data_IF_619195554475
#
_entry.id   IF_619195554475
#
_cell.length_a   1.000
_cell.length_b   1.000
_cell.length_c   1.000
_cell.angle_alpha   90.00
_cell.angle_beta   90.00
_cell.angle_gamma   90.00
#
_symmetry.space_group_name_H-M   'P 1'
#
loop_
_entity.id
_entity.type
_entity.pdbx_description
1 polymer ?
#
# COMPACT_ATOMS: atom_id res chain seq x y z
N UNK A 1 -6.28 22.14 -32.84
CA UNK A 1 -6.59 20.96 -32.08
C UNK A 1 -8.00 20.58 -31.02
N UNK A 2 -8.28 19.62 -31.43
CA UNK A 2 -9.91 19.14 -30.22
C UNK A 2 -9.20 18.52 -29.02
N UNK A 3 -9.81 18.89 -27.60
CA UNK A 3 -9.14 17.69 -27.23
C UNK A 3 -10.65 17.04 -26.31
N UNK A 4 -10.87 15.89 -25.91
CA UNK A 4 -12.03 15.45 -25.73
C UNK A 4 -11.65 14.77 -24.14
N UNK A 5 -12.26 15.51 -23.10
CA UNK A 5 -12.03 15.08 -21.69
C UNK A 5 -13.33 13.79 -20.91
N UNK A 6 -12.42 12.51 -21.31
CA UNK A 6 -13.30 11.57 -20.48
C UNK A 6 -14.05 12.05 -19.12
N UNK A 7 -14.94 10.81 -18.78
CA UNK A 7 -16.07 11.30 -18.14
C UNK A 7 -16.29 9.99 -17.67
N UNK A 8 -16.52 9.54 -16.18
CA UNK A 8 -15.73 9.98 -14.94
C UNK A 8 -14.20 10.30 -15.52
N UNK A 9 -14.08 11.30 -14.46
CA UNK A 9 -12.55 11.53 -14.67
C UNK A 9 -12.12 12.18 -13.47
N UNK A 10 -10.97 11.73 -13.22
CA UNK A 10 -10.12 12.18 -11.32
C UNK A 10 -9.70 11.16 -11.03
N UNK A 11 -9.00 11.33 -9.43
CA UNK A 11 -8.86 10.01 -8.50
C UNK A 11 -10.17 9.28 -7.94
N UNK A 12 -9.28 8.12 -8.25
CA UNK A 12 -10.42 7.70 -7.43
C UNK A 12 -10.66 8.08 -5.84
N UNK A 13 -11.73 7.20 -5.10
CA UNK A 13 -11.89 7.47 -3.28
C UNK A 13 -10.62 7.41 -2.50
N UNK A 14 -10.14 6.25 -2.87
CA UNK A 14 -9.29 5.90 -1.81
C UNK A 14 -7.82 6.81 -1.90
N UNK A 15 -7.28 7.19 -3.13
CA UNK A 15 -6.54 8.46 -3.35
C UNK A 15 -6.89 10.04 -2.78
N UNK A 16 -8.59 9.80 -2.94
CA UNK A 16 -8.73 11.24 -2.44
C UNK A 16 -8.52 11.04 -1.28
N UNK A 17 -9.39 10.02 -0.23
CA UNK A 17 -9.03 9.95 1.20
C UNK A 17 -7.29 9.78 1.48
N UNK A 18 -6.70 9.29 0.91
CA UNK A 18 -5.00 9.67 1.62
C UNK A 18 -4.92 11.01 1.40
N UNK A 19 -4.96 11.55 0.22
CA UNK A 19 -4.46 13.51 0.85
C UNK A 19 -5.79 13.55 1.49
N UNK A 20 -6.43 13.85 1.52
CA UNK A 20 -7.60 14.94 2.46
C UNK A 20 -6.81 14.33 3.63
N UNK A 21 -6.33 12.86 4.22
CA UNK A 21 -6.00 12.28 5.53
C UNK A 21 -4.55 13.66 6.18
N UNK A 22 -3.51 13.86 4.80
CA UNK A 22 -2.33 14.56 4.99
C UNK A 22 -2.69 15.95 5.14
N UNK A 23 -3.71 16.84 4.19
CA UNK A 23 -4.11 18.18 4.80
C UNK A 23 -5.27 17.94 5.93
N UNK A 24 -5.68 17.23 6.20
CA UNK A 24 -6.27 17.53 7.29
C UNK A 24 -5.86 17.70 8.82
N UNK A 25 -4.26 16.25 8.44
CA UNK A 25 -3.03 16.51 9.66
C UNK A 25 -2.32 17.92 9.79
N UNK A 26 -1.94 18.72 8.66
CA UNK A 26 -1.07 19.23 8.43
C UNK A 26 -1.78 20.85 8.83
N UNK A 27 -3.35 20.56 8.56
CA UNK A 27 -4.45 21.85 8.83
C UNK A 27 -4.88 21.76 10.36
N UNK A 28 -4.60 20.38 11.11
CA UNK A 28 -5.48 20.48 12.54
C UNK A 28 -3.78 20.62 13.39
N UNK A 29 -2.49 20.45 13.01
CA UNK A 29 -1.22 20.13 13.63
C UNK A 29 -0.58 21.14 13.30
N UNK A 30 -0.80 21.82 12.17
CA UNK A 30 0.74 22.36 11.82
C UNK A 30 1.83 21.15 10.98
N UNK A 31 2.35 21.82 10.66
CA UNK A 31 3.73 20.78 9.53
C UNK A 31 5.03 20.91 11.07
N UNK A 32 5.98 19.99 11.57
CA UNK A 32 5.97 18.98 10.09
C UNK A 32 4.96 17.79 10.64
N UNK A 33 4.55 17.58 8.98
CA UNK A 33 3.96 15.95 8.86
C UNK A 33 4.66 14.98 8.21
N UNK A 34 4.95 14.08 8.50
CA UNK A 34 6.00 12.98 8.15
C UNK A 34 4.43 12.22 7.10
N UNK A 35 5.74 11.58 5.89
CA UNK A 35 4.70 10.61 5.22
C UNK A 35 5.46 9.62 4.93
N UNK A 36 5.13 8.63 5.14
CA UNK A 36 5.83 6.97 4.83
C UNK A 36 5.61 6.85 3.90
N UNK A 37 6.50 7.10 2.91
CA UNK A 37 6.48 6.52 1.23
C UNK A 37 5.83 7.80 0.90
N UNK A 38 5.95 7.83 -0.89
CA UNK A 38 4.81 8.86 -1.74
C UNK A 38 3.34 8.40 -0.80
N UNK A 39 2.68 9.73 -0.55
CA UNK A 39 1.41 8.93 -0.28
C UNK A 39 0.31 8.42 -1.51
N UNK A 40 0.27 8.93 -2.62
CA UNK A 40 -0.01 8.09 -3.85
C UNK A 40 1.28 7.93 -4.65
N UNK A 41 1.46 7.19 -5.98
CA UNK A 41 2.19 7.62 -6.96
C UNK A 41 1.92 8.64 -8.03
N UNK A 42 2.05 9.97 -7.61
CA UNK A 42 1.52 11.48 -8.37
C UNK A 42 2.66 12.52 -7.47
N UNK A 43 3.92 12.75 -8.82
CA UNK A 43 4.73 13.30 -8.17
C UNK A 43 4.06 14.85 -7.71
N UNK A 44 2.63 15.37 -8.55
CA UNK A 44 2.44 16.61 -8.54
C UNK A 44 1.22 16.92 -7.09
N UNK A 45 0.84 15.52 -6.83
CA UNK A 45 0.06 15.23 -5.73
C UNK A 45 1.48 15.59 -4.06
N UNK A 46 2.41 14.98 -4.17
CA UNK A 46 3.54 14.80 -3.34
C UNK A 46 4.03 15.97 -3.57
N UNK A 47 4.56 16.91 -4.21
CA UNK A 47 4.93 17.92 -4.33
C UNK A 47 4.09 19.34 -3.47
N UNK A 48 2.76 19.22 -4.09
CA UNK A 48 1.49 19.75 -3.35
C UNK A 48 2.10 20.07 -1.78
N UNK A 49 1.72 18.78 -1.30
CA UNK A 49 1.56 18.16 0.31
C UNK A 49 3.07 18.51 0.52
N UNK A 50 4.28 18.40 0.12
CA UNK A 50 5.27 19.02 0.74
C UNK A 50 5.76 20.86 0.81
N UNK A 51 5.17 21.38 -0.41
CA UNK A 51 4.99 22.77 -0.06
C UNK A 51 4.45 23.32 0.89
N UNK A 52 2.82 22.39 1.56
CA UNK A 52 2.50 22.77 2.78
C UNK A 52 3.53 22.07 4.09
N UNK A 53 4.09 21.71 3.83
CA UNK A 53 4.59 20.89 5.04
C UNK A 53 4.68 19.49 5.39
N UNK A 54 4.49 18.80 4.31
CA UNK A 54 4.50 17.50 4.57
C UNK A 54 6.29 17.28 4.13
N UNK A 55 6.54 16.18 5.10
CA UNK A 55 7.67 15.79 4.46
C UNK A 55 7.55 13.85 4.15
N UNK A 56 8.15 13.84 2.69
CA UNK A 56 8.04 11.90 2.61
C UNK A 56 9.30 11.57 3.05
N UNK A 57 8.98 10.41 3.42
CA UNK A 57 10.22 9.27 4.17
C UNK A 57 10.20 8.08 3.49
N UNK A 58 11.67 7.44 3.93
CA UNK A 58 11.50 6.15 3.38
C UNK A 58 11.02 5.08 4.64
N UNK A 59 11.98 5.07 5.39
CA UNK A 59 11.63 4.50 6.64
C UNK A 59 11.42 5.02 8.06
N UNK A 60 10.77 4.29 8.72
CA UNK A 60 9.87 4.81 9.94
C UNK A 60 11.24 5.50 10.87
N UNK A 61 12.36 4.93 10.67
CA UNK A 61 13.58 5.21 11.68
C UNK A 61 13.45 6.33 11.17
N UNK A 62 13.48 7.26 10.13
CA UNK A 62 13.73 9.04 9.87
C UNK A 62 12.90 9.82 10.85
N UNK A 63 11.98 9.32 10.95
CA UNK A 63 11.19 10.01 11.62
C UNK A 63 11.16 10.34 13.26
N UNK A 64 11.01 11.73 13.35
CA UNK A 64 11.55 12.09 14.95
C UNK A 64 10.61 11.42 15.71
N UNK A 65 11.36 10.90 17.20
CA UNK A 65 10.22 9.84 18.06
C UNK A 65 9.08 10.93 18.37
N UNK A 66 8.22 10.73 18.59
CA UNK A 66 7.02 11.43 19.17
C UNK A 66 6.13 12.28 18.00
N UNK A 67 7.04 12.19 16.77
CA UNK A 67 6.47 13.09 15.79
C UNK A 67 4.91 12.26 15.02
N UNK A 68 4.68 12.95 14.33
CA UNK A 68 2.88 12.88 13.26
C UNK A 68 3.49 12.11 12.46
N UNK A 69 2.80 10.90 11.75
CA UNK A 69 3.01 10.38 10.28
C UNK A 69 1.87 10.04 9.98
N UNK A 70 1.60 10.01 8.58
CA UNK A 70 0.48 9.41 7.76
C UNK A 70 1.24 8.48 6.91
N UNK A 71 1.00 7.02 7.04
CA UNK A 71 0.91 5.54 6.25
C UNK A 71 0.66 5.86 5.17
N UNK A 72 0.70 5.59 3.90
CA UNK A 72 0.64 6.32 2.23
C UNK A 72 -0.42 5.02 2.57
N UNK A 73 -1.33 5.27 1.11
CA UNK A 73 -2.62 4.39 0.56
C UNK A 73 -2.03 2.95 0.06
N UNK A 74 -0.71 2.90 -0.11
CA UNK A 74 -0.11 1.42 -0.69
C UNK A 74 -0.49 0.61 0.71
N UNK A 75 -0.50 0.64 2.11
CA UNK A 75 -0.50 -0.16 3.08
C UNK A 75 0.96 -0.42 3.26
N UNK A 76 1.25 -0.87 4.61
CA UNK A 76 2.32 -1.23 5.58
C UNK A 76 2.52 -2.37 6.07
N UNK A 77 3.35 -3.08 5.82
CA UNK A 77 3.51 -4.36 6.84
C UNK A 77 3.35 -3.73 8.47
N UNK A 78 2.60 -5.13 8.99
CA UNK A 78 2.71 -4.98 10.76
C UNK A 78 3.96 -4.59 11.41
N UNK A 79 5.30 -4.33 11.30
CA UNK A 79 6.35 -4.44 11.04
C UNK A 79 6.65 -2.36 11.37
N UNK A 80 6.00 -2.37 10.39
CA UNK A 80 6.07 -0.35 10.49
C UNK A 80 5.45 0.11 11.43
N UNK A 81 4.32 -0.68 11.99
CA UNK A 81 3.43 0.14 13.01
C UNK A 81 4.28 -0.29 14.15
N UNK A 82 4.70 -1.35 14.25
CA UNK A 82 5.70 -1.66 15.40
C UNK A 82 6.51 -0.90 16.02
N UNK A 83 6.89 -0.53 14.38
CA UNK A 83 8.79 0.42 15.03
C UNK A 83 8.06 1.62 15.17
N UNK A 84 7.02 2.02 14.54
CA UNK A 84 5.94 3.16 14.86
C UNK A 84 5.61 3.43 16.95
N UNK A 85 5.17 2.20 16.81
CA UNK A 85 5.15 2.47 18.37
C UNK A 85 6.00 2.66 18.88
N UNK A 86 6.89 1.65 18.69
CA UNK A 86 8.07 1.94 19.74
C UNK A 86 9.14 3.03 19.53
N UNK A 87 8.94 4.28 18.76
CA UNK A 87 8.99 5.53 18.79
C UNK A 87 8.16 5.95 19.09
N UNK A 88 6.98 5.73 19.41
CA UNK A 88 5.78 7.24 20.03
C UNK A 88 5.52 7.86 18.56
N UNK A 89 5.57 7.50 17.83
CA UNK A 89 4.72 8.24 16.51
C UNK A 89 3.04 8.14 16.88
N UNK A 90 2.36 9.35 16.36
CA UNK A 90 1.19 9.44 16.12
C UNK A 90 0.58 9.23 14.90
N UNK A 91 0.41 7.87 14.53
CA UNK A 91 -0.03 7.24 12.89
C UNK A 91 -1.22 7.49 12.53
N UNK A 92 -1.47 8.27 12.05
CA UNK A 92 -2.45 8.30 10.55
C UNK A 92 -2.32 6.81 9.38
N UNK A 93 -3.35 6.02 9.73
CA UNK A 93 -3.32 5.06 9.11
C UNK A 93 -4.01 5.29 7.48
N UNK A 94 -3.63 5.79 6.02
CA UNK A 94 -4.39 6.18 5.28
C UNK A 94 -4.36 5.26 4.18
N UNK A 95 -4.48 3.80 4.43
CA UNK A 95 -4.15 2.41 3.67
C UNK A 95 -5.80 2.60 3.20
N UNK A 96 -5.37 1.93 1.93
CA UNK A 96 -6.40 2.60 0.75
C UNK A 96 -7.53 1.41 0.85
N UNK A 97 -9.25 1.09 1.65
CA UNK A 97 -9.33 0.04 1.84
C UNK A 97 -10.10 -0.90 0.92
N UNK A 98 -9.52 -0.86 -0.57
CA UNK A 98 -9.15 -1.96 -0.85
C UNK A 98 -8.20 -2.94 -0.89
N UNK A 99 -6.88 -2.29 -0.44
CA UNK A 99 -5.59 -2.53 0.03
C UNK A 99 -6.28 -3.42 1.49
N UNK A 100 -6.44 -2.60 2.59
CA UNK A 100 -6.95 -3.79 3.64
C UNK A 100 -7.80 -4.63 3.52
N UNK A 101 -8.65 -4.62 2.94
CA UNK A 101 -9.51 -6.16 2.09
C UNK A 101 -8.31 -7.23 1.92
N UNK A 102 -7.71 -6.94 0.96
CA UNK A 102 -6.82 -7.62 0.57
C UNK A 102 -5.94 -8.45 1.69
N UNK A 103 -5.29 -7.60 2.89
CA UNK A 103 -4.37 -7.35 4.08
C UNK A 103 -5.23 -8.66 5.16
N UNK A 104 -6.81 -7.86 4.86
CA UNK A 104 -7.91 -9.30 5.59
C UNK A 104 -7.89 -10.29 5.20
N UNK A 105 -8.20 -10.45 3.84
CA UNK A 105 -8.31 -11.54 3.27
C UNK A 105 -7.08 -13.00 3.15
N UNK A 106 -5.62 -12.21 3.08
CA UNK A 106 -4.71 -12.91 3.16
C UNK A 106 -4.78 -13.16 4.81
N UNK A 107 -4.71 -12.55 5.88
CA UNK A 107 -4.46 -12.92 7.15
C UNK A 107 -5.55 -14.14 7.71
N UNK A 108 -6.79 -13.91 6.91
CA UNK A 108 -8.24 -15.27 7.10
C UNK A 108 -7.90 -16.49 6.19
N UNK A 109 -7.14 -15.99 4.87
CA UNK A 109 -6.97 -17.51 4.33
C UNK A 109 -6.20 -18.46 5.05
N UNK A 110 -4.71 -17.94 5.58
CA UNK A 110 -3.73 -18.70 5.84
C UNK A 110 -3.82 -18.94 7.40
N UNK A 111 -5.33 -18.44 7.68
CA UNK A 111 -5.64 -19.07 9.37
C UNK A 111 -6.59 -20.29 8.41
N UNK A 112 -7.11 -20.02 7.92
CA UNK A 112 -7.91 -20.86 7.05
C UNK A 112 -7.10 -22.41 6.80
N UNK A 113 -5.54 -22.55 7.05
CA UNK A 113 -4.80 -23.51 6.27
C UNK A 113 -4.35 -23.49 4.79
N UNK A 114 -4.40 -22.23 4.01
CA UNK A 114 -4.61 -22.39 2.63
C UNK A 114 -3.27 -22.00 2.60
N UNK A 115 -2.86 -22.57 1.55
CA UNK A 115 -1.10 -21.38 0.58
C UNK A 115 -1.66 -20.31 0.17
N UNK A 116 -0.74 -19.47 -0.26
CA UNK A 116 -1.29 -17.64 -0.17
C UNK A 116 -0.66 -17.49 -1.59
N UNK A 117 -0.58 -17.36 -3.35
CA UNK A 117 -0.37 -16.95 -4.32
C UNK A 117 -0.61 -15.50 -4.03
N UNK A 118 0.85 -14.38 -4.25
CA UNK A 118 0.19 -13.05 -4.82
C UNK A 118 0.90 -12.50 -5.62
N UNK A 119 0.06 -11.95 -6.60
CA UNK A 119 0.50 -12.25 -7.73
C UNK A 119 0.54 -10.71 -7.66
N UNK A 120 1.78 -9.55 -8.22
CA UNK A 120 2.05 -8.43 -7.73
C UNK A 120 3.82 -7.98 -8.76
N UNK A 121 3.82 -6.56 -8.11
CA UNK A 121 5.16 -6.68 -9.08
C UNK A 121 6.25 -6.44 -7.58
N UNK A 122 7.29 -6.94 -7.85
CA UNK A 122 8.31 -7.34 -7.02
C UNK A 122 8.88 -5.82 -6.15
N UNK A 123 9.14 -5.55 -5.46
CA UNK A 123 9.18 -4.43 -4.83
C UNK A 123 8.61 -2.98 -4.45
N UNK A 124 7.32 -3.18 -5.36
CA UNK A 124 6.19 -2.40 -5.12
C UNK A 124 5.45 -2.36 -3.59
N UNK A 125 5.19 -0.76 -2.98
CA UNK A 125 4.94 -0.96 -1.89
C UNK A 125 3.71 -1.59 -1.18
N UNK A 126 2.42 -1.45 -1.91
CA UNK A 126 1.74 -2.31 -1.27
C UNK A 126 1.92 -3.75 -1.52
N UNK A 127 2.80 -4.23 -2.41
CA UNK A 127 3.44 -5.87 -1.96
C UNK A 127 3.67 -5.82 -0.80
N UNK A 128 5.16 -5.27 -0.80
CA UNK A 128 5.29 -5.46 0.51
C UNK A 128 4.94 -5.07 2.03
N UNK A 129 3.43 -4.36 1.73
CA UNK A 129 2.76 -4.49 2.98
C UNK A 129 1.70 -5.53 3.26
N UNK A 130 1.49 -6.45 2.04
CA UNK A 130 0.66 -7.37 1.75
C UNK A 130 1.49 -8.53 2.22
N UNK A 131 2.91 -8.74 1.74
CA UNK A 131 3.26 -9.55 2.20
C UNK A 131 3.63 -9.83 3.54
N UNK A 132 3.71 -8.37 4.12
CA UNK A 132 4.01 -9.07 5.59
C UNK A 132 2.72 -9.08 6.48
N UNK A 133 1.65 -9.09 5.98
CA UNK A 133 0.57 -10.04 6.55
C UNK A 133 0.36 -11.32 6.62
N UNK A 134 1.30 -11.87 6.03
CA UNK A 134 0.82 -13.51 6.14
C UNK A 134 2.36 -14.03 5.53
N UNK A 135 2.55 -15.43 5.05
CA UNK A 135 3.26 -16.27 4.53
C UNK A 135 2.95 -16.16 2.92
N UNK A 136 3.12 -15.72 2.25
CA UNK A 136 3.27 -15.84 0.47
C UNK A 136 3.94 -16.08 -0.48
N UNK A 137 3.57 -17.09 -1.51
CA UNK A 137 4.20 -16.59 -2.51
C UNK A 137 4.17 -15.82 -3.83
N UNK A 138 5.23 -14.94 -3.86
CA UNK A 138 4.68 -13.66 -4.92
C UNK A 138 4.77 -14.03 -6.71
N UNK A 139 4.48 -13.81 -7.25
CA UNK A 139 4.29 -13.99 -8.74
C UNK A 139 4.26 -12.90 -9.37
N UNK A 140 5.46 -12.45 -9.83
CA UNK A 140 6.11 -11.15 -10.44
C UNK A 140 5.88 -11.40 -12.37
N UNK A 141 4.39 -10.98 -13.22
CA UNK A 141 4.10 -11.40 -14.28
C UNK A 141 5.49 -10.59 -15.60
N UNK A 142 6.05 -9.66 -14.99
CA UNK A 142 7.59 -9.66 -15.33
C UNK A 142 8.50 -9.98 -15.39
N UNK A 143 8.32 -10.73 -14.60
CA UNK A 143 9.93 -12.08 -14.18
C UNK A 143 9.47 -13.15 -14.53
N UNK A 144 10.24 -14.35 -14.57
CA UNK A 144 10.17 -15.40 -14.99
C UNK A 144 9.97 -16.03 -13.46
N UNK A 145 8.96 -16.53 -12.73
CA UNK A 145 8.59 -17.14 -11.60
C UNK A 145 8.86 -18.38 -11.53
N UNK A 146 9.04 -18.63 -10.65
CA UNK A 146 9.09 -20.39 -10.16
C UNK A 146 8.08 -20.84 -9.45
N UNK A 147 7.66 -21.74 -9.99
CA UNK A 147 6.03 -22.37 -9.14
C UNK A 147 6.80 -22.72 -8.00
N UNK A 148 5.89 -22.54 -6.71
CA UNK A 148 6.15 -23.21 -5.48
C UNK A 148 6.11 -24.82 -5.37
N UNK A 149 7.18 -25.62 -4.78
CA UNK A 149 7.03 -27.17 -4.36
C UNK A 149 6.00 -27.21 -3.63
N UNK A 150 4.59 -27.15 -3.73
CA UNK A 150 3.38 -27.82 -3.22
C UNK A 150 2.67 -28.63 -3.71
N UNK A 151 1.91 -29.31 -2.91
CA UNK A 151 1.45 -30.75 -3.09
C UNK A 151 -0.08 -30.60 -3.67
N UNK A 152 0.13 -30.74 -4.71
CA UNK A 152 -1.59 -30.99 -6.02
C UNK A 152 -2.85 -30.78 -5.07
N UNK A 153 -2.66 -31.43 -3.78
CA UNK A 153 -3.96 -31.28 -2.78
C UNK A 153 -3.90 -29.97 -1.88
N UNK A 154 -2.88 -29.33 -1.98
CA UNK A 154 -2.77 -28.28 -1.11
C UNK A 154 -4.01 -26.91 -1.73
N UNK A 155 -4.55 -26.65 -0.61
CA UNK A 155 -5.41 -25.40 -0.73
C UNK A 155 -5.14 -24.54 -1.46
N UNK A 156 -5.09 -23.65 -2.13
CA UNK A 156 -4.63 -22.16 -2.39
C UNK A 156 -5.69 -21.49 -2.87
N UNK A 157 -4.98 -19.86 -2.21
CA UNK A 157 -5.50 -19.01 -2.70
C UNK A 157 -4.79 -18.05 -3.35
N UNK A 158 -5.43 -17.20 -4.46
CA UNK A 158 -5.00 -15.80 -5.31
C UNK A 158 -5.43 -15.05 -4.73
N UNK A 159 -4.16 -14.01 -4.41
CA UNK A 159 -4.70 -12.87 -4.08
C UNK A 159 -3.73 -11.84 -5.24
N UNK A 160 -4.24 -10.36 -5.58
CA UNK A 160 -3.48 -9.44 -6.27
C UNK A 160 -3.43 -8.44 -6.32
N UNK A 161 -2.07 -7.75 -6.90
CA UNK A 161 -2.05 -6.02 -6.11
C UNK A 161 -3.15 -5.44 -6.55
N UNK A 162 -3.84 -4.43 -6.15
CA UNK A 162 -5.10 -4.04 -6.29
C UNK A 162 -4.61 -2.86 -7.56
N UNK A 163 -4.03 -2.63 -7.96
CA UNK A 163 -3.52 -2.24 -9.19
C UNK A 163 -3.32 -2.98 -10.48
N UNK A 164 -3.29 -4.18 -10.22
CA UNK A 164 -3.29 -4.63 -11.85
C UNK A 164 -4.44 -4.79 -12.56
N UNK A 165 -4.24 -5.01 -13.80
CA UNK A 165 -5.16 -5.37 -14.70
C UNK A 165 -5.90 -6.55 -14.74
N UNK A 166 -7.03 -6.69 -15.16
CA UNK A 166 -7.57 -8.05 -15.24
C UNK A 166 -7.31 -8.71 -16.11
N UNK A 167 -6.18 -8.11 -17.25
CA UNK A 167 -6.00 -8.79 -18.24
C UNK A 167 -4.33 -9.81 -17.39
N UNK A 168 -3.72 -8.54 -16.90
CA UNK A 168 -2.06 -8.93 -16.50
C UNK A 168 -2.52 -9.91 -15.46
N UNK A 169 -3.70 -10.03 -14.67
CA UNK A 169 -3.74 -10.93 -13.92
C UNK A 169 -4.04 -12.43 -14.03
N UNK A 170 -5.05 -12.23 -15.65
CA UNK A 170 -5.43 -13.52 -16.41
C UNK A 170 -4.19 -14.49 -17.03
N UNK A 171 -2.79 -13.58 -17.20
CA UNK A 171 -1.57 -14.51 -17.64
C UNK A 171 -0.99 -15.02 -16.52
N UNK A 172 -1.22 -15.25 -15.19
CA UNK A 172 -0.24 -15.39 -13.83
C UNK A 172 -0.68 -16.46 -13.35
N UNK A 173 -2.66 -16.70 -13.46
CA UNK A 173 -3.49 -17.60 -13.25
C UNK A 173 -3.94 -18.59 -14.07
#
# INVERSE_FOLDING_TARGET
MKVYLGVPRGFCAGVVRAIDLVELALNKYGPPVYVKHQIVHNPHVVKDLESKGAITVEEVEEIPIGARVVFSAHGSPPEDFEKARERDLDVVDATCPLVIKVHNEAKKYIGDGRKIILVGHKGHQEVKGTMGQAEMHLVDDREKYKSPDWDLETPVTVLTQTTLSVEDTKRSI
#
